data_IF_931240228337
#
_entry.id   IF_931240228337
#
_cell.length_a   1.000
_cell.length_b   1.000
_cell.length_c   1.000
_cell.angle_alpha   90.00
_cell.angle_beta   90.00
_cell.angle_gamma   90.00
#
_symmetry.space_group_name_H-M   'P 1'
#
loop_
_entity.id
_entity.type
_entity.pdbx_description
1 polymer ?
#
# COMPACT_ATOMS: atom_id res chain seq x y z
N UNK A 1 17.81 -5.88 -14.73
CA UNK A 1 17.22 -4.37 -14.23
C UNK A 1 17.51 -4.46 -13.27
N UNK A 2 18.08 -3.97 -12.47
CA UNK A 2 18.07 -3.77 -10.82
C UNK A 2 16.92 -2.95 -10.28
N UNK A 3 16.26 -3.38 -9.93
CA UNK A 3 14.64 -3.09 -9.25
C UNK A 3 14.96 -2.80 -7.88
N UNK A 4 16.03 -2.64 -7.15
CA UNK A 4 16.30 -2.86 -5.98
C UNK A 4 17.05 -0.72 -5.53
N UNK A 5 16.38 -0.15 -5.05
CA UNK A 5 17.20 1.16 -4.86
C UNK A 5 18.42 0.87 -4.23
N UNK A 6 19.37 1.92 -4.22
CA UNK A 6 20.75 2.12 -3.99
C UNK A 6 20.84 2.76 -2.61
N UNK A 7 19.64 3.34 -2.97
CA UNK A 7 19.45 4.12 -1.15
C UNK A 7 18.78 3.56 0.05
N UNK A 8 19.49 3.81 1.46
CA UNK A 8 18.66 3.31 2.67
C UNK A 8 17.23 3.92 2.44
N UNK A 9 17.03 5.13 1.92
CA UNK A 9 15.46 5.88 1.62
C UNK A 9 14.85 4.70 0.65
N UNK A 10 15.27 4.21 -0.09
CA UNK A 10 14.34 3.56 -1.09
C UNK A 10 13.96 2.59 -1.04
N UNK A 11 15.13 1.81 0.37
CA UNK A 11 14.93 0.01 0.51
C UNK A 11 14.18 0.26 1.46
N UNK A 12 14.08 1.53 3.14
CA UNK A 12 13.07 1.54 3.44
C UNK A 12 11.47 1.87 3.40
N UNK A 13 11.43 2.64 2.04
CA UNK A 13 10.16 3.28 1.35
C UNK A 13 9.65 1.26 0.86
N UNK A 14 10.31 0.94 0.46
CA UNK A 14 10.12 -0.10 -0.30
C UNK A 14 9.37 -1.61 0.43
N UNK A 15 10.48 -1.55 1.78
CA UNK A 15 9.62 -2.52 2.52
C UNK A 15 9.03 -1.96 3.10
N UNK A 16 8.42 -0.20 3.77
CA UNK A 16 6.60 -0.24 4.05
C UNK A 16 5.64 -0.05 3.11
N UNK A 17 6.24 -0.26 1.69
CA UNK A 17 5.38 -0.08 0.56
C UNK A 17 5.04 -1.75 0.56
N UNK A 18 5.66 -2.57 0.61
CA UNK A 18 5.14 -3.90 0.39
C UNK A 18 4.76 -4.60 1.26
N UNK A 19 5.52 -4.18 2.48
CA UNK A 19 4.48 -4.39 4.25
C UNK A 19 2.90 -4.13 3.87
N UNK A 20 2.49 -3.03 3.49
CA UNK A 20 1.44 -2.35 3.40
C UNK A 20 0.49 -2.92 2.30
N UNK A 21 0.75 -2.66 1.08
CA UNK A 21 0.28 -3.77 0.18
C UNK A 21 -0.02 -4.95 0.51
N UNK A 22 0.44 -5.36 1.44
CA UNK A 22 0.78 -6.95 1.72
C UNK A 22 -0.87 -6.99 2.65
N UNK A 23 -0.60 -5.68 3.59
CA UNK A 23 -1.96 -6.26 5.31
C UNK A 23 -2.61 -5.42 4.38
N UNK A 24 -3.05 -4.83 3.61
CA UNK A 24 -4.29 -4.06 2.50
C UNK A 24 -5.02 -5.71 1.65
N UNK A 25 -4.14 -6.20 1.10
CA UNK A 25 -5.05 -7.00 0.60
C UNK A 25 -5.19 -8.54 1.38
N UNK A 26 -4.35 -8.22 2.75
CA UNK A 26 -5.11 -9.28 3.69
C UNK A 26 -6.11 -8.94 3.96
N UNK A 27 -6.27 -7.49 4.73
CA UNK A 27 -7.74 -7.04 4.99
C UNK A 27 -8.58 -7.01 4.01
N UNK A 28 -8.28 -6.87 2.81
CA UNK A 28 -9.49 -6.84 2.05
C UNK A 28 -9.74 -7.93 1.48
N UNK A 29 -8.96 -9.21 2.05
CA UNK A 29 -9.36 -10.77 1.44
C UNK A 29 -10.39 -10.80 3.01
N UNK A 30 -9.82 -10.45 3.78
CA UNK A 30 -10.92 -10.70 5.46
C UNK A 30 -12.35 -10.27 4.79
N UNK A 31 -12.14 -9.11 4.70
CA UNK A 31 -13.44 -8.39 4.50
C UNK A 31 -14.38 -8.81 3.38
N UNK A 32 -14.02 -9.60 2.48
CA UNK A 32 -14.78 -10.46 1.34
C UNK A 32 -15.04 -11.27 1.69
N UNK A 33 -14.28 -12.03 2.76
CA UNK A 33 -14.84 -13.36 3.68
C UNK A 33 -15.91 -13.17 4.39
N UNK A 34 -16.05 -12.62 5.42
CA UNK A 34 -16.62 -12.07 6.87
C UNK A 34 -18.15 -11.63 6.51
N UNK A 35 -18.57 -10.95 4.95
CA UNK A 35 -19.55 -10.28 4.41
C UNK A 35 -20.47 -11.37 4.13
N UNK A 36 -20.12 -12.16 3.49
CA UNK A 36 -20.66 -13.46 2.49
C UNK A 36 -21.47 -14.42 3.84
N UNK A 37 -20.85 -14.85 4.64
CA UNK A 37 -21.42 -15.41 5.62
C UNK A 37 -22.81 -14.93 6.50
N UNK A 38 -22.16 -13.19 7.04
CA UNK A 38 -23.00 -12.72 7.89
C UNK A 38 -24.21 -12.19 6.80
N UNK A 39 -24.30 -11.67 5.77
CA UNK A 39 -25.59 -11.53 4.98
C UNK A 39 -26.45 -12.71 5.05
N UNK A 40 -26.03 -13.99 4.34
CA UNK A 40 -26.64 -14.86 4.33
C UNK A 40 -27.38 -15.16 5.68
N UNK A 41 -27.32 -15.22 7.14
CA UNK A 41 -27.60 -15.65 8.52
C UNK A 41 -28.60 -14.48 8.43
N UNK A 42 -28.66 -13.22 8.21
CA UNK A 42 -29.86 -12.07 8.18
C UNK A 42 -30.82 -12.31 7.99
N UNK A 43 -30.42 -12.44 6.24
CA UNK A 43 -31.61 -12.32 5.09
C UNK A 43 -32.33 -13.28 4.89
N UNK A 44 -31.76 -14.93 5.24
CA UNK A 44 -32.60 -16.46 5.59
C UNK A 44 -33.45 -16.25 6.74
N UNK A 45 -33.15 -15.67 7.87
CA UNK A 45 -33.68 -15.45 9.04
C UNK A 45 -35.23 -15.21 8.95
N UNK A 46 -35.22 -13.65 8.23
CA UNK A 46 -36.28 -12.98 7.50
C UNK A 46 -36.92 -13.46 6.19
N UNK A 47 -36.44 -14.62 5.27
CA UNK A 47 -37.53 -14.94 4.44
C UNK A 47 -37.96 -16.01 4.67
N UNK A 48 -37.44 -17.12 5.93
CA UNK A 48 -37.85 -18.15 6.19
C UNK A 48 -39.02 -17.57 7.11
N UNK A 49 -39.14 -16.53 8.11
CA UNK A 49 -40.36 -16.44 8.87
C UNK A 49 -41.01 -15.91 7.70
N UNK A 50 -41.48 -14.92 7.03
CA UNK A 50 -42.50 -14.21 5.75
C UNK A 50 -42.99 -15.52 5.58
N UNK A 51 -41.91 -16.59 5.09
CA UNK A 51 -42.40 -18.20 4.07
C UNK A 51 -43.67 -18.31 5.13
N UNK A 52 -43.22 -18.78 6.10
CA UNK A 52 -44.24 -19.65 7.43
C UNK A 52 -45.07 -18.64 7.92
N UNK A 53 -45.86 -17.47 7.51
CA UNK A 53 -46.45 -16.57 7.80
C UNK A 53 -47.94 -16.18 6.73
N UNK A 54 -46.72 -16.30 5.59
CA UNK A 54 -47.58 -16.96 4.29
C UNK A 54 -48.66 -17.97 3.96
N UNK A 55 -47.73 -19.40 4.67
CA UNK A 55 -47.62 -20.67 4.82
C UNK A 55 -49.39 -20.73 5.81
N UNK A 56 -49.08 -20.21 6.88
CA UNK A 56 -49.91 -20.03 8.24
C UNK A 56 -51.64 -19.61 7.58
N UNK A 57 -50.84 -18.23 6.43
CA UNK A 57 -52.21 -17.05 5.88
C UNK A 57 -53.37 -17.87 4.82
N UNK A 58 -52.35 -19.27 3.83
CA UNK A 58 -52.88 -19.56 2.98
C UNK A 58 -53.56 -20.69 3.24
N UNK A 59 -53.50 -21.72 4.22
CA UNK A 59 -53.83 -22.62 5.09
C UNK A 59 -55.72 -22.62 5.33
N UNK A 60 -56.01 -21.57 5.97
CA UNK A 60 -57.76 -21.41 6.44
C UNK A 60 -58.71 -21.10 4.96
N UNK A 61 -57.61 -20.70 3.62
CA UNK A 61 -58.40 -20.70 2.82
C UNK A 61 -58.99 -21.25 1.82
N UNK A 62 -59.94 -21.24 0.74
CA UNK A 62 -60.28 -22.36 -0.14
C UNK A 62 -59.60 -22.30 -1.40
N UNK A 63 -59.31 -23.54 -2.28
CA UNK A 63 -58.39 -23.62 -3.66
C UNK A 63 -58.67 -22.06 -4.31
N UNK A 64 -60.07 -21.67 -4.31
CA UNK A 64 -60.34 -20.54 -5.41
C UNK A 64 -59.72 -19.45 -4.92
N UNK A 65 -59.75 -19.09 -2.91
CA UNK A 65 -58.79 -17.72 -2.47
C UNK A 65 -57.75 -17.84 -2.60
N UNK A 66 -56.92 -18.71 -2.71
CA UNK A 66 -55.28 -19.14 -2.48
C UNK A 66 -55.04 -18.66 -3.77
N UNK A 67 -55.74 -18.81 -4.73
CA UNK A 67 -55.64 -18.69 -5.89
C UNK A 67 -54.82 -16.85 -6.57
N UNK A 68 -55.86 -16.23 -5.94
CA UNK A 68 -56.49 -14.67 -5.68
C UNK A 68 -55.99 -14.21 -4.84
N UNK A 69 -55.17 -15.02 -3.80
CA UNK A 69 -53.89 -14.42 -2.18
C UNK A 69 -52.64 -14.49 -2.64
N UNK A 70 -52.43 -15.55 -3.76
CA UNK A 70 -50.73 -15.78 -4.54
C UNK A 70 -50.59 -14.87 -5.09
N UNK A 71 -51.65 -14.40 -6.07
CA UNK A 71 -51.15 -13.06 -7.00
C UNK A 71 -51.48 -11.88 -6.29
N UNK A 72 -51.96 -11.66 -4.90
CA UNK A 72 -51.47 -10.48 -4.27
C UNK A 72 -50.36 -10.27 -3.43
N UNK A 73 -49.54 -11.87 -3.04
CA UNK A 73 -48.40 -12.34 -2.46
C UNK A 73 -47.46 -11.97 -2.88
N UNK A 74 -47.21 -12.22 -4.07
CA UNK A 74 -46.13 -12.21 -5.40
C UNK A 74 -45.85 -10.74 -5.58
N UNK A 75 -44.79 -10.65 -4.66
CA UNK A 75 -44.15 -9.13 -4.66
C UNK A 75 -42.50 -9.23 -4.37
N UNK A 76 -41.92 -8.80 -5.73
CA UNK A 76 -40.56 -9.19 -5.22
C UNK A 76 -39.61 -8.45 -3.91
N UNK A 77 -38.72 -9.11 -2.75
CA UNK A 77 -37.99 -9.95 -3.61
C UNK A 77 -38.63 -11.55 -3.82
N UNK A 78 -39.97 -11.85 -2.89
CA UNK A 78 -40.84 -13.41 -3.42
C UNK A 78 -41.72 -13.23 -4.25
N UNK A 79 -41.56 -14.46 -5.00
CA UNK A 79 -42.93 -14.56 -6.03
C UNK A 79 -43.31 -15.77 -5.07
N UNK A 80 -44.71 -16.38 -5.15
CA UNK A 80 -45.46 -17.58 -4.89
C UNK A 80 -46.06 -18.04 -5.57
N UNK A 81 -45.95 -19.27 -6.27
CA UNK A 81 -46.41 -20.00 -7.36
C UNK A 81 -47.12 -21.29 -7.06
N UNK A 82 -48.26 -21.89 -7.23
CA UNK A 82 -49.19 -22.82 -7.07
C UNK A 82 -48.76 -23.96 -7.86
N UNK A 83 -49.11 -25.30 -7.55
CA UNK A 83 -49.15 -26.39 -8.38
C UNK A 83 -48.12 -26.77 -9.14
N UNK A 84 -46.53 -25.89 -8.98
CA UNK A 84 -45.38 -26.22 -9.37
C UNK A 84 -44.99 -28.13 -9.27
N UNK A 85 -44.13 -28.33 -10.20
CA UNK A 85 -44.14 -30.16 -9.96
C UNK A 85 -43.31 -30.20 -8.64
N UNK A 86 -43.13 -31.38 -7.91
CA UNK A 86 -42.44 -31.31 -6.72
C UNK A 86 -40.54 -31.15 -7.42
N UNK A 87 -39.97 -30.53 -7.00
CA UNK A 87 -38.67 -30.41 -7.42
C UNK A 87 -38.24 -32.16 -6.90
N UNK A 88 -37.76 -32.64 -7.61
CA UNK A 88 -37.14 -34.45 -7.66
C UNK A 88 -36.46 -33.86 -6.41
N UNK A 89 -36.50 -34.42 -5.68
CA UNK A 89 -36.00 -34.87 -4.33
C UNK A 89 -34.00 -35.50 -4.61
N UNK A 90 -33.33 -33.97 -5.34
CA UNK A 90 -31.78 -34.66 -5.19
C UNK A 90 -31.66 -34.66 -3.46
N UNK A 91 -32.31 -35.20 -2.94
CA UNK A 91 -31.73 -35.51 -1.69
C UNK A 91 -30.15 -35.92 -1.75
N UNK A 92 -29.69 -36.22 -3.02
CA UNK A 92 -28.18 -36.01 -2.97
C UNK A 92 -27.11 -34.20 -3.12
N UNK A 93 -27.95 -33.63 -3.33
CA UNK A 93 -27.50 -32.49 -3.61
C UNK A 93 -27.77 -31.40 -2.16
N UNK A 94 -28.83 -31.66 -1.53
CA UNK A 94 -29.26 -31.23 0.05
C UNK A 94 -27.96 -31.09 0.85
N UNK A 95 -27.46 -31.91 0.52
CA UNK A 95 -25.91 -32.29 1.71
C UNK A 95 -24.58 -31.21 1.35
N UNK A 96 -25.07 -30.47 0.19
CA UNK A 96 -23.71 -30.23 -0.51
C UNK A 96 -23.57 -28.45 0.05
N UNK A 97 -24.83 -27.80 0.25
CA UNK A 97 -25.10 -26.83 0.08
C UNK A 97 -25.21 -26.21 1.62
N UNK A 98 -24.82 -25.54 2.08
CA UNK A 98 -24.32 -25.02 3.83
C UNK A 98 -25.73 -24.21 4.01
N UNK A 99 -26.10 -23.03 3.07
CA UNK A 99 -26.94 -22.03 3.54
C UNK A 99 -28.06 -22.84 3.20
N UNK A 100 -28.69 -23.72 1.86
CA UNK A 100 -29.83 -24.00 1.63
C UNK A 100 -30.26 -25.13 3.06
N UNK A 101 -29.09 -25.68 3.78
CA UNK A 101 -29.21 -26.90 4.92
C UNK A 101 -29.58 -25.56 6.35
N UNK A 102 -29.18 -24.77 6.27
CA UNK A 102 -29.39 -23.74 7.33
C UNK A 102 -30.56 -22.77 6.84
N UNK A 103 -30.92 -22.69 5.89
CA UNK A 103 -32.06 -21.77 5.70
C UNK A 103 -33.23 -22.87 5.82
N UNK A 104 -33.08 -24.48 5.46
CA UNK A 104 -34.08 -25.31 5.80
C UNK A 104 -34.27 -25.55 6.65
N UNK A 105 -33.55 -25.55 7.76
CA UNK A 105 -33.32 -25.52 9.33
C UNK A 105 -34.39 -24.37 10.09
N UNK A 106 -33.76 -23.35 9.91
CA UNK A 106 -34.47 -21.94 10.32
C UNK A 106 -35.98 -22.21 9.92
N UNK A 107 -36.27 -22.62 8.39
CA UNK A 107 -37.77 -22.42 7.97
C UNK A 107 -38.53 -23.95 8.57
N UNK A 108 -38.10 -24.68 9.34
CA UNK A 108 -38.78 -25.56 9.86
C UNK A 108 -38.40 -24.87 11.05
N UNK A 109 -37.86 -24.71 11.59
CA UNK A 109 -37.97 -23.76 13.04
C UNK A 109 -39.07 -23.45 13.32
N UNK A 110 -39.69 -22.12 12.27
CA UNK A 110 -40.30 -21.32 11.93
C UNK A 110 -42.03 -21.79 11.98
N UNK A 111 -41.39 -22.85 11.14
CA UNK A 111 -43.20 -23.42 10.60
C UNK A 111 -43.76 -24.69 11.83
N UNK A 112 -42.54 -25.12 12.47
CA UNK A 112 -43.13 -26.09 13.97
C UNK A 112 -42.94 -27.56 12.94
N UNK A 113 -43.24 -28.54 14.08
CA UNK A 113 -43.55 -29.76 13.63
C UNK A 113 -44.63 -30.55 12.64
N UNK A 114 -45.32 -29.34 12.96
CA UNK A 114 -47.26 -29.75 12.47
C UNK A 114 -46.87 -29.54 11.10
N UNK A 115 -46.60 -29.20 10.20
CA UNK A 115 -46.42 -29.26 8.44
C UNK A 115 -45.24 -30.42 8.20
N UNK A 116 -45.73 -31.60 7.41
CA UNK A 116 -45.19 -32.75 6.85
C UNK A 116 -44.80 -32.13 5.43
N UNK A 117 -44.02 -31.18 5.79
CA UNK A 117 -43.14 -30.61 4.29
C UNK A 117 -41.92 -31.04 4.15
N UNK A 118 -42.00 -31.89 2.29
CA UNK A 118 -40.81 -31.89 2.15
C UNK A 118 -40.19 -30.47 1.66
N UNK A 119 -39.85 -29.82 2.59
CA UNK A 119 -39.08 -28.72 2.52
C UNK A 119 -37.41 -28.80 1.49
N UNK A 120 -37.91 -28.40 0.13
CA UNK A 120 -36.80 -29.10 -0.48
C UNK A 120 -36.04 -27.42 -0.86
N UNK A 121 -35.06 -26.82 -0.30
CA UNK A 121 -34.05 -25.59 -0.59
C UNK A 121 -33.45 -25.76 -1.67
N UNK A 122 -33.47 -25.28 -3.00
CA UNK A 122 -32.71 -24.85 -4.03
C UNK A 122 -31.68 -24.04 -4.19
N UNK A 123 -30.52 -23.58 -4.58
CA UNK A 123 -30.03 -22.63 -4.52
C UNK A 123 -29.83 -22.20 -6.52
N UNK A 124 -30.16 -23.63 -6.57
CA UNK A 124 -29.68 -23.65 -8.63
C UNK A 124 -31.37 -24.07 -8.66
N UNK A 125 -32.04 -22.85 -9.31
CA UNK A 125 -33.14 -23.80 -9.99
C UNK A 125 -33.58 -22.97 -11.36
N UNK A 126 -33.29 -23.51 -11.99
CA UNK A 126 -33.73 -22.95 -13.91
C UNK A 126 -34.85 -21.95 -13.42
N UNK A 127 -34.85 -20.91 -14.57
CA UNK A 127 -35.76 -19.48 -14.23
C UNK A 127 -37.31 -19.42 -13.49
N UNK A 128 -37.83 -18.68 -13.16
CA UNK A 128 -39.37 -18.86 -12.97
C UNK A 128 -40.09 -19.23 -13.85
N UNK A 129 -41.16 -19.55 -13.80
CA UNK A 129 -42.58 -19.71 -15.02
C UNK A 129 -42.83 -18.09 -15.32
N UNK A 130 -42.27 -17.74 -16.69
CA UNK A 130 -42.98 -16.77 -17.17
C UNK A 130 -44.51 -16.56 -17.00
N UNK A 131 -46.15 -16.35 -16.15
CA UNK A 131 -47.26 -16.40 -16.59
C UNK A 131 -47.22 -16.14 -18.27
N UNK A 132 -47.80 -17.27 -18.78
CA UNK A 132 -48.05 -17.00 -20.20
C UNK A 132 -49.16 -15.84 -20.46
N UNK A 133 -48.77 -15.21 -21.76
CA UNK A 133 -48.71 -13.69 -22.41
C UNK A 133 -50.81 -13.44 -21.72
N UNK A 134 -51.02 -12.03 -21.77
CA UNK A 134 -52.86 -12.34 -20.88
C UNK A 134 -53.30 -12.41 -22.93
N UNK A 135 -54.18 -13.95 -22.87
CA UNK A 135 -55.07 -13.84 -23.64
C UNK A 135 -56.16 -12.65 -23.70
N UNK A 136 -55.95 -11.70 -24.19
CA UNK A 136 -56.61 -10.52 -23.93
C UNK A 136 -56.73 -9.18 -24.70
N UNK A 137 -55.89 -9.20 -25.71
CA UNK A 137 -55.67 -7.93 -26.97
C UNK A 137 -55.55 -8.23 -28.44
N UNK A 138 -56.82 -9.02 -28.80
CA UNK A 138 -56.65 -9.38 -30.55
C UNK A 138 -57.18 -8.04 -31.20
N UNK A 139 -56.15 -7.54 -31.49
CA UNK A 139 -56.53 -6.44 -32.55
C UNK A 139 -55.64 -5.34 -32.38
N UNK A 140 -54.33 -5.05 -32.98
CA UNK A 140 -53.97 -3.78 -33.42
C UNK A 140 -52.72 -4.62 -34.36
N UNK A 141 -52.70 -4.06 -35.37
CA UNK A 141 -51.50 -4.95 -36.71
C UNK A 141 -50.35 -4.23 -36.41
N UNK A 142 -49.28 -4.47 -36.84
CA UNK A 142 -48.04 -3.88 -37.37
C UNK A 142 -48.07 -2.64 -37.96
N UNK A 143 -46.86 -1.64 -37.19
CA UNK A 143 -46.18 -0.55 -37.87
C UNK A 143 -44.61 -0.84 -37.50
N UNK A 144 -43.85 -0.99 -38.75
CA UNK A 144 -42.27 -1.53 -39.24
C UNK A 144 -41.57 -0.20 -38.26
N UNK A 145 -40.34 -1.04 -38.06
CA UNK A 145 -38.79 0.22 -37.73
C UNK A 145 -38.27 -0.58 -36.04
N UNK A 146 -38.73 -1.94 -35.78
CA UNK A 146 -37.42 -2.04 -34.52
C UNK A 146 -36.40 -3.85 -34.75
N UNK A 147 -34.94 -3.25 -35.08
CA UNK A 147 -34.13 -4.55 -35.36
C UNK A 147 -34.47 -5.18 -34.24
N UNK A 148 -33.64 -6.51 -34.42
CA UNK A 148 -33.65 -7.97 -33.73
C UNK A 148 -33.19 -7.80 -32.59
N UNK A 149 -33.23 -7.56 -32.01
CA UNK A 149 -32.21 -7.10 -30.47
C UNK A 149 -31.89 -8.65 -30.31
N UNK A 150 -30.87 -9.32 -30.07
CA UNK A 150 -30.69 -10.38 -29.83
C UNK A 150 -31.25 -10.73 -28.26
N UNK A 151 -31.72 -11.91 -28.19
CA UNK A 151 -32.20 -12.55 -27.26
C UNK A 151 -31.30 -12.55 -25.87
N UNK A 152 -29.98 -12.96 -26.11
CA UNK A 152 -28.96 -13.42 -25.16
C UNK A 152 -28.34 -12.48 -24.29
N UNK A 153 -29.08 -11.29 -24.16
CA UNK A 153 -28.45 -10.09 -23.15
C UNK A 153 -29.40 -10.10 -21.76
N UNK A 154 -30.32 -11.34 -21.53
CA UNK A 154 -30.93 -10.91 -20.13
C UNK A 154 -30.45 -11.99 -19.67
N UNK A 155 -29.71 -13.10 -19.95
CA UNK A 155 -29.00 -14.20 -18.81
C UNK A 155 -27.72 -13.38 -17.98
N UNK A 156 -27.78 -12.73 -17.77
CA UNK A 156 -26.50 -12.06 -17.01
C UNK A 156 -27.43 -11.35 -16.14
N UNK A 157 -28.34 -11.07 -16.15
CA UNK A 157 -29.21 -10.47 -14.75
C UNK A 157 -29.23 -11.20 -13.83
N UNK A 158 -28.22 -10.56 -13.04
CA UNK A 158 -28.52 -11.13 -11.05
C UNK A 158 -28.73 -12.63 -11.02
N UNK A 159 -27.26 -13.27 -11.04
CA UNK A 159 -27.14 -14.51 -10.01
C UNK A 159 -27.02 -14.03 -8.90
N UNK A 160 -28.05 -13.92 -7.81
CA UNK A 160 -28.76 -13.48 -6.60
C UNK A 160 -28.66 -14.92 -6.30
N UNK A 161 -28.55 -15.15 -4.74
CA UNK A 161 -29.07 -16.78 -4.11
C UNK A 161 -30.58 -16.73 -4.50
N UNK A 162 -30.90 -17.84 -5.21
CA UNK A 162 -32.00 -18.06 -5.49
C UNK A 162 -32.64 -19.07 -4.63
N UNK A 163 -32.95 -18.79 -3.49
CA UNK A 163 -33.68 -20.00 -2.80
C UNK A 163 -34.71 -19.89 -3.30
N UNK A 164 -35.01 -21.22 -3.72
CA UNK A 164 -36.42 -21.81 -4.12
C UNK A 164 -37.48 -22.89 -3.11
N UNK A 165 -37.80 -22.99 -2.00
CA UNK A 165 -38.62 -23.24 -1.42
C UNK A 165 -39.76 -23.82 -1.72
N UNK A 166 -40.13 -25.60 -1.22
CA UNK A 166 -41.60 -25.98 -1.67
C UNK A 166 -41.72 -26.19 -0.32
N UNK A 167 -43.68 -25.96 0.35
CA UNK A 167 -43.89 -26.81 1.10
C UNK A 167 -45.37 -27.10 0.54
N UNK A 168 -45.46 -28.11 1.28
CA UNK A 168 -46.98 -29.26 1.66
C UNK A 168 -47.76 -28.85 2.54
N UNK A 169 -48.87 -28.42 1.47
CA UNK A 169 -50.02 -28.10 2.96
C UNK A 169 -50.74 -29.26 3.23
N UNK A 170 -51.94 -28.79 4.56
CA UNK A 170 -52.45 -30.36 5.18
C UNK A 170 -53.47 -31.17 4.20
N UNK A 171 -53.84 -30.24 3.07
CA UNK A 171 -54.83 -30.89 2.30
C UNK A 171 -54.26 -31.25 0.82
N UNK A 172 -52.58 -31.32 1.17
CA UNK A 172 -52.05 -31.68 0.08
C UNK A 172 -51.37 -30.79 -1.08
N UNK A 173 -51.72 -29.27 -1.03
CA UNK A 173 -51.56 -28.64 -1.94
C UNK A 173 -49.83 -28.23 -1.65
N UNK A 174 -49.35 -28.13 -2.80
CA UNK A 174 -47.86 -27.74 -3.04
C UNK A 174 -47.74 -26.24 -3.21
N UNK A 175 -46.98 -25.48 -2.44
CA UNK A 175 -47.04 -23.94 -2.54
C UNK A 175 -45.04 -23.98 -2.46
N UNK A 176 -45.07 -23.34 -4.08
CA UNK A 176 -43.85 -22.83 -4.40
C UNK A 176 -43.32 -21.66 -3.62
N UNK A 177 -42.12 -21.53 -2.95
CA UNK A 177 -41.89 -19.89 -3.10
C UNK A 177 -40.54 -19.42 -3.33
N UNK A 178 -40.68 -19.02 -4.55
CA UNK A 178 -39.25 -18.65 -5.40
C UNK A 178 -38.85 -17.62 -4.27
N UNK A 179 -37.51 -17.14 -3.75
CA UNK A 179 -37.12 -15.69 -3.34
C UNK A 179 -36.08 -15.53 -3.66
N UNK A 180 -36.21 -14.46 -4.69
CA UNK A 180 -34.61 -13.79 -5.54
C UNK A 180 -34.64 -13.20 -4.58
N UNK A 181 -33.08 -13.51 -3.65
CA UNK A 181 -32.23 -12.21 -2.96
C UNK A 181 -31.45 -11.31 -4.55
N UNK A 182 -32.09 -10.54 -4.66
CA UNK A 182 -31.18 -9.55 -5.76
C UNK A 182 -30.24 -8.88 -4.36
N UNK A 183 -28.83 -9.51 -4.64
CA UNK A 183 -27.57 -8.78 -4.68
C UNK A 183 -28.39 -7.38 -4.61
N UNK A 184 -28.88 -6.67 -3.47
CA UNK A 184 -28.80 -5.19 -3.92
C UNK A 184 -27.94 -4.77 -4.02
N UNK A 185 -27.71 -3.79 -5.21
CA UNK A 185 -26.05 -3.50 -5.93
C UNK A 185 -25.25 -2.92 -4.28
N UNK A 186 -24.10 -3.56 -3.73
CA UNK A 186 -22.48 -3.56 -4.69
C UNK A 186 -22.52 -2.07 -4.59
N UNK A 187 -23.15 -1.15 -3.75
CA UNK A 187 -22.72 0.40 -3.77
C UNK A 187 -21.73 0.17 -2.75
N UNK A 188 -21.37 -0.44 -2.01
CA UNK A 188 -20.23 -0.69 -1.00
C UNK A 188 -18.68 -0.85 -1.98
N UNK A 189 -18.49 -1.23 -2.51
CA UNK A 189 -16.92 -1.75 -3.22
C UNK A 189 -16.12 -0.18 -3.20
N UNK A 190 -16.59 0.93 -3.69
CA UNK A 190 -16.12 2.50 -3.69
C UNK A 190 -15.34 2.54 -2.47
N UNK A 191 -16.01 2.20 -0.93
CA UNK A 191 -16.19 3.28 0.25
C UNK A 191 -14.82 2.39 0.76
N UNK A 192 -15.19 0.70 0.74
CA UNK A 192 -13.85 0.35 0.99
C UNK A 192 -12.85 0.63 0.25
N UNK A 193 -12.96 0.37 -1.07
CA UNK A 193 -12.07 0.47 -1.85
C UNK A 193 -11.03 1.93 -1.54
N UNK A 194 -11.83 2.93 -1.33
CA UNK A 194 -11.64 4.50 -0.69
C UNK A 194 -11.11 4.72 0.76
N UNK A 195 -11.36 4.14 1.53
CA UNK A 195 -11.01 3.78 2.68
C UNK A 195 -9.68 3.29 3.04
N UNK A 196 -9.56 2.05 2.12
CA UNK A 196 -8.27 1.37 1.56
C UNK A 196 -7.31 2.55 0.95
N UNK A 197 -7.80 3.21 -0.12
CA UNK A 197 -6.95 3.80 -0.95
C UNK A 197 -6.60 5.24 0.06
N UNK A 198 -7.27 5.51 0.99
CA UNK A 198 -6.85 6.91 2.44
C UNK A 198 -5.96 6.14 3.12
N UNK A 199 -6.12 5.15 3.74
CA UNK A 199 -5.10 4.39 4.55
C UNK A 199 -3.63 4.46 4.19
N UNK A 200 -3.64 3.84 2.80
CA UNK A 200 -2.62 3.67 1.74
C UNK A 200 -1.62 5.22 1.76
N UNK A 201 -2.85 5.59 1.40
CA UNK A 201 -2.03 7.04 0.74
C UNK A 201 -1.67 7.67 2.23
N UNK A 202 -2.32 7.77 3.51
CA UNK A 202 -1.93 8.19 4.68
C UNK A 202 -0.35 7.45 5.16
N UNK A 203 -0.14 6.37 5.60
CA UNK A 203 0.98 5.53 5.62
C UNK A 203 2.11 5.97 4.77
N UNK A 204 1.90 5.72 3.54
CA UNK A 204 2.33 6.19 2.45
C UNK A 204 3.39 7.82 2.87
N UNK A 205 1.87 8.94 3.10
CA UNK A 205 3.02 9.66 3.24
C UNK A 205 3.73 9.87 4.73
N UNK A 206 3.04 9.01 5.98
CA UNK A 206 3.92 9.45 6.81
C UNK A 206 5.24 8.29 6.68
N UNK A 207 4.87 7.38 6.10
CA UNK A 207 6.59 6.87 6.43
C UNK A 207 7.70 7.68 5.09
N UNK A 208 7.37 8.42 4.11
CA UNK A 208 8.06 9.02 3.46
C UNK A 208 8.36 10.68 4.01
N UNK A 209 7.74 11.27 5.02
CA UNK A 209 7.93 12.05 6.23
C UNK A 209 8.78 11.42 7.22
N UNK A 210 8.72 10.28 7.66
CA UNK A 210 9.79 9.47 8.50
C UNK A 210 10.81 9.38 7.90
N UNK A 211 11.10 8.68 7.15
CA UNK A 211 12.23 8.49 6.34
C UNK A 211 12.88 9.70 5.99
N UNK A 212 12.41 10.65 5.51
CA UNK A 212 13.07 12.30 5.11
C UNK A 212 13.58 12.57 6.33
N UNK A 213 12.80 12.40 7.52
CA UNK A 213 13.66 12.70 8.82
C UNK A 213 14.61 12.79 9.07
N UNK A 214 14.90 10.95 8.93
CA UNK A 214 15.69 9.95 9.37
C UNK A 214 16.98 9.91 8.57
N UNK A 215 17.13 10.49 7.36
CA UNK A 215 18.14 10.54 6.72
C UNK A 215 18.35 11.45 6.50
N UNK A 216 17.53 12.94 6.50
CA UNK A 216 18.56 14.30 6.38
C UNK A 216 19.34 14.96 7.17
N UNK A 217 19.70 14.23 8.23
CA UNK A 217 20.47 14.41 9.51
C UNK A 217 22.08 13.68 8.68
N UNK A 218 21.98 12.33 8.01
CA UNK A 218 23.25 11.62 7.76
C UNK A 218 23.56 12.37 6.45
N UNK A 219 22.78 12.88 5.56
CA UNK A 219 23.49 12.96 4.10
C UNK A 219 24.27 15.36 4.60
N UNK A 220 23.22 15.65 5.47
CA UNK A 220 24.43 16.93 5.95
C UNK A 220 25.74 16.24 6.76
N UNK A 221 25.91 15.25 7.21
CA UNK A 221 27.37 14.75 7.74
C UNK A 221 27.97 14.28 7.12
N UNK A 222 27.76 13.58 5.62
CA UNK A 222 28.19 13.24 4.73
C UNK A 222 28.49 14.25 3.57
N UNK A 223 27.79 15.29 3.47
CA UNK A 223 28.05 16.58 3.08
C UNK A 223 29.27 17.36 3.87
N UNK A 224 28.82 17.51 4.84
CA UNK A 224 29.85 18.17 5.71
C UNK A 224 31.57 17.53 5.89
N UNK A 225 31.48 15.66 5.71
CA UNK A 225 32.84 15.20 5.79
C UNK A 225 33.38 15.49 4.19
N UNK A 226 32.58 15.56 3.33
CA UNK A 226 33.09 15.69 1.74
C UNK A 226 33.56 17.18 1.45
N UNK A 227 33.36 18.09 2.30
CA UNK A 227 33.39 20.05 2.06
C UNK A 227 34.45 19.50 2.91
N UNK A 228 34.70 19.43 4.56
CA UNK A 228 35.95 19.44 5.37
C UNK A 228 37.01 19.49 4.47
N UNK A 229 37.41 18.15 3.49
CA UNK A 229 38.74 17.69 2.52
C UNK A 229 38.98 18.57 1.69
N UNK A 230 37.99 19.82 1.62
CA UNK A 230 38.08 21.05 0.55
C UNK A 230 38.46 22.15 1.38
N UNK A 231 37.56 22.72 2.51
CA UNK A 231 37.85 23.80 3.29
C UNK A 231 37.84 22.97 4.67
N UNK A 232 38.70 22.68 5.49
CA UNK A 232 39.45 22.72 6.95
C UNK A 232 38.47 23.42 7.80
N UNK A 233 38.54 24.99 6.99
CA UNK A 233 38.10 25.72 8.16
C UNK A 233 36.40 26.52 7.89
N UNK A 234 35.85 25.63 7.55
CA UNK A 234 34.40 25.44 7.35
C UNK A 234 33.65 25.26 8.70
N UNK A 235 32.41 26.25 8.70
CA UNK A 235 32.08 26.34 10.34
C UNK A 235 31.19 25.28 10.36
N UNK A 236 31.32 24.57 11.96
CA UNK A 236 31.05 23.94 12.94
C UNK A 236 29.34 23.25 12.38
N UNK A 237 29.22 22.05 12.71
CA UNK A 237 27.91 21.74 12.66
C UNK A 237 27.32 21.96 13.31
N UNK A 238 25.54 22.55 13.42
CA UNK A 238 24.75 23.08 14.70
C UNK A 238 24.53 21.78 15.43
N UNK A 239 25.28 21.42 16.55
CA UNK A 239 24.98 20.29 17.64
C UNK A 239 22.96 20.48 17.75
N UNK A 240 22.08 20.57 17.39
CA UNK A 240 20.90 20.63 17.00
C UNK A 240 19.96 19.46 16.89
N UNK A 241 18.96 18.98 17.17
CA UNK A 241 18.43 18.08 16.89
C UNK A 241 18.12 17.12 18.08
N UNK A 242 17.68 15.44 17.63
CA UNK A 242 17.96 14.54 18.04
C UNK A 242 19.29 14.12 18.95
N UNK A 243 19.09 13.49 19.94
CA UNK A 243 20.37 12.87 20.46
C UNK A 243 21.27 12.64 19.98
N UNK A 244 20.94 11.65 19.44
CA UNK A 244 22.03 10.45 18.26
C UNK A 244 22.72 11.66 17.07
N UNK A 245 21.79 12.87 16.40
CA UNK A 245 22.34 13.31 15.60
C UNK A 245 23.38 14.62 16.52
N UNK A 246 22.70 15.11 17.15
CA UNK A 246 23.52 16.28 18.45
C UNK A 246 25.01 15.44 18.35
N UNK A 247 25.19 14.29 19.45
CA UNK A 247 26.09 14.00 19.25
C UNK A 247 26.99 13.62 18.48
N UNK A 248 26.72 13.19 17.02
CA UNK A 248 27.52 12.74 16.20
C UNK A 248 27.93 14.10 15.59
N UNK A 249 27.27 15.48 15.33
CA UNK A 249 27.97 16.52 15.41
C UNK A 249 28.86 17.10 16.32
N UNK A 250 28.63 16.89 17.25
CA UNK A 250 29.72 17.20 18.32
C UNK A 250 30.90 16.41 17.89
N UNK A 251 30.40 15.09 17.72
CA UNK A 251 31.87 14.07 17.67
C UNK A 251 32.68 14.46 16.07
N UNK A 252 32.09 15.12 15.15
CA UNK A 252 32.52 15.49 14.24
C UNK A 252 33.37 16.63 14.17
N UNK A 253 32.60 18.09 14.82
CA UNK A 253 33.23 19.25 15.48
C UNK A 253 34.36 19.05 16.34
N UNK A 254 34.78 18.16 17.15
CA UNK A 254 35.45 17.62 17.57
C UNK A 254 37.25 17.34 16.76
N UNK A 255 37.08 16.37 16.06
CA UNK A 255 37.47 15.07 15.19
C UNK A 255 38.05 16.90 14.03
N UNK A 256 37.43 17.95 13.57
CA UNK A 256 37.56 18.99 12.60
C UNK A 256 38.42 19.90 13.82
N UNK A 257 38.40 20.02 14.60
CA UNK A 257 39.00 20.90 15.75
C UNK A 257 40.53 20.27 15.93
N UNK A 258 40.31 19.36 16.20
CA UNK A 258 41.79 18.61 16.25
C UNK A 258 42.69 18.27 15.20
N UNK A 259 42.41 17.96 14.13
CA UNK A 259 42.93 18.61 12.74
C UNK A 259 43.21 19.79 12.58
N UNK A 260 42.77 20.56 12.48
CA UNK A 260 43.09 22.16 12.22
C UNK A 260 43.76 22.19 13.49
N UNK A 261 43.86 22.02 14.64
CA UNK A 261 45.56 22.06 15.80
C UNK A 261 46.79 21.55 15.13
N UNK A 262 45.97 19.96 14.95
CA UNK A 262 47.06 19.17 14.20
C UNK A 262 47.82 19.95 13.09
N UNK A 263 47.59 20.12 11.94
CA UNK A 263 48.06 20.71 10.98
C UNK A 263 48.87 22.46 11.44
N UNK A 264 48.19 23.04 12.18
CA UNK A 264 48.46 24.61 12.68
C UNK A 264 50.12 24.16 13.45
N UNK A 265 50.30 23.07 14.57
CA UNK A 265 51.23 22.50 15.69
C UNK A 265 52.28 22.50 14.29
N UNK A 266 52.17 21.61 13.41
CA UNK A 266 53.10 21.12 12.46
C UNK A 266 53.46 22.06 11.57
N UNK A 267 52.56 22.94 11.15
CA UNK A 267 53.23 24.31 10.57
C UNK A 267 54.28 25.37 11.82
N UNK A 268 53.84 25.33 12.66
CA UNK A 268 54.29 26.59 13.51
C UNK A 268 55.88 25.23 14.34
N UNK A 269 56.05 24.36 13.82
CA UNK A 269 57.21 23.39 14.22
C UNK A 269 58.36 23.57 12.78
N UNK A 270 57.53 23.40 11.58
CA UNK A 270 58.48 23.55 10.38
C UNK A 270 58.77 25.01 10.18
N UNK A 271 58.33 25.79 10.34
CA UNK A 271 58.24 27.27 10.52
C UNK A 271 59.95 27.95 11.55
N UNK A 272 59.85 27.39 12.78
CA UNK A 272 60.54 27.10 13.22
C UNK A 272 62.24 26.33 13.24
N UNK A 273 61.77 25.57 12.67
CA UNK A 273 63.08 24.47 12.12
C UNK A 273 63.65 25.49 10.89
N UNK A 274 62.67 25.97 10.33
CA UNK A 274 63.49 26.99 8.93
C UNK A 274 64.24 27.90 9.50
N UNK A 275 63.80 28.42 10.50
CA UNK A 275 64.08 29.45 11.11
C UNK A 275 65.78 29.53 11.35
N UNK A 276 65.65 28.16 12.61
CA UNK A 276 67.09 27.09 13.06
C UNK A 276 67.93 26.62 11.87
N UNK A 277 67.10 26.73 11.03
CA UNK A 277 68.14 26.47 9.70
C UNK A 277 68.77 27.87 8.93
N UNK A 278 68.22 28.64 8.89
CA UNK A 278 68.72 30.30 8.44
C UNK A 278 69.83 30.04 9.23
N UNK A 279 70.07 30.23 10.28
CA UNK A 279 71.49 30.58 11.25
C UNK A 279 72.46 30.12 10.61
N UNK A 280 72.60 28.40 10.60
CA UNK A 280 73.92 27.45 10.24
C UNK A 280 74.25 27.59 8.52
N UNK A 281 72.65 27.83 7.54
CA UNK A 281 73.09 28.30 6.36
C UNK A 281 73.91 29.94 5.97
N UNK A 282 73.38 30.64 7.13
CA UNK A 282 74.26 32.29 7.24
C UNK A 282 75.37 32.08 7.36
N UNK A 283 75.92 30.91 8.57
CA UNK A 283 77.36 30.73 9.05
C UNK A 283 78.20 30.29 7.87
N UNK A 284 77.93 29.55 7.22
CA UNK A 284 78.61 28.68 5.79
C UNK A 284 78.57 29.67 5.00
N UNK A 285 77.85 30.43 4.73
CA UNK A 285 77.92 31.33 3.68
C UNK A 285 79.26 32.50 4.20
N UNK A 286 78.98 33.15 5.86
CA UNK A 286 80.23 34.05 5.70
C UNK A 286 81.26 33.05 6.04
N UNK A 287 81.65 31.86 6.22
CA UNK A 287 82.96 30.85 6.09
C UNK A 287 83.24 30.76 4.93
N UNK A 288 82.09 30.46 3.18
CA UNK A 288 82.70 30.32 2.32
C UNK A 288 82.93 31.42 1.96
N UNK A 289 82.89 32.38 2.19
CA UNK A 289 83.59 34.17 1.86
C UNK A 289 85.21 34.05 2.48
N UNK A 290 85.72 33.39 3.34
CA UNK A 290 86.88 33.31 3.72
C UNK A 290 87.84 32.29 2.81
N UNK A 291 87.24 31.41 1.67
CA UNK A 291 88.04 30.36 0.71
C UNK A 291 88.88 31.48 -0.34
N UNK A 292 90.36 31.21 -0.58
CA UNK A 292 90.83 31.40 -1.40
C UNK A 292 90.99 31.19 -2.45
N UNK A 293 90.17 29.95 -2.59
CA UNK A 293 89.67 30.13 -4.24
C UNK A 293 88.72 30.32 -4.55
N UNK A 294 88.55 31.29 -5.43
CA UNK A 294 87.23 32.09 -5.92
C UNK A 294 86.16 31.22 -7.10
N UNK A 295 86.68 29.99 -7.60
CA UNK A 295 85.64 28.95 -7.90
C UNK A 295 85.51 28.12 -7.12
N UNK A 296 85.85 27.76 -6.39
CA UNK A 296 85.53 27.21 -4.85
C UNK A 296 84.38 27.63 -4.18
N UNK A 297 84.59 28.99 -3.87
CA UNK A 297 83.72 29.86 -3.33
C UNK A 297 82.47 30.19 -3.84
N UNK A 298 82.02 30.23 -5.37
CA UNK A 298 81.27 30.41 -5.95
C UNK A 298 80.55 29.06 -5.91
N UNK A 299 81.30 27.89 -6.13
CA UNK A 299 80.77 26.77 -6.31
C UNK A 299 79.41 26.65 -4.78
N UNK A 300 79.93 26.72 -3.69
CA UNK A 300 79.50 26.64 -1.93
C UNK A 300 78.62 27.82 -2.16
N UNK A 301 78.77 28.79 -2.77
CA UNK A 301 77.40 30.12 -2.61
C UNK A 301 76.36 29.84 -3.37
N UNK A 302 76.77 29.41 -4.47
CA UNK A 302 75.20 28.40 -5.48
C UNK A 302 75.06 27.42 -4.33
N UNK A 303 75.40 26.49 -3.96
CA UNK A 303 74.81 25.60 -3.39
C UNK A 303 74.25 25.86 -1.61
N UNK A 304 74.69 26.58 -1.23
CA UNK A 304 73.84 27.60 -0.07
C UNK A 304 72.66 28.07 -1.12
N UNK A 305 72.98 28.82 -1.96
CA UNK A 305 71.34 29.93 -2.62
C UNK A 305 70.31 28.64 -2.26
N UNK A 306 70.73 27.78 -3.29
CA UNK A 306 69.89 25.88 -4.11
C UNK A 306 69.37 26.21 -2.46
N UNK A 307 69.84 25.53 -1.65
CA UNK A 307 69.66 24.92 0.00
C UNK A 307 68.47 26.01 0.29
N UNK A 308 68.82 27.60 0.46
CA UNK A 308 67.77 28.28 0.74
C UNK A 308 66.67 28.58 0.35
N UNK A 309 67.00 27.99 -1.22
CA UNK A 309 65.73 28.35 -2.19
C UNK A 309 64.51 27.22 -2.00
N UNK A 310 65.29 25.67 -1.80
CA UNK A 310 64.51 24.86 -1.21
C UNK A 310 63.88 24.76 -0.34
N UNK A 311 64.72 25.13 0.75
CA UNK A 311 63.55 25.72 2.05
C UNK A 311 62.31 26.67 2.15
N UNK A 312 62.72 27.70 1.56
CA UNK A 312 61.69 28.96 1.29
C UNK A 312 60.49 28.10 0.51
N UNK A 313 60.74 27.58 -0.76
CA UNK A 313 59.81 26.85 -1.16
C UNK A 313 58.86 25.84 -0.84
N UNK A 314 59.58 24.76 0.01
CA UNK A 314 58.88 23.81 1.04
C UNK A 314 57.89 24.49 1.99
N UNK A 315 58.49 25.44 2.43
CA UNK A 315 57.72 26.56 3.88
C UNK A 315 56.92 27.00 2.96
N UNK A 316 56.53 27.75 1.74
CA UNK A 316 56.11 28.67 0.99
C UNK A 316 54.52 27.46 0.34
N UNK A 317 54.60 26.34 0.34
CA UNK A 317 54.09 25.31 -0.48
C UNK A 317 53.21 25.14 0.90
N UNK A 318 53.86 24.80 2.35
CA UNK A 318 52.50 24.31 3.13
C UNK A 318 51.88 25.60 4.02
N UNK A 319 52.49 26.71 3.65
CA UNK A 319 51.68 28.01 3.94
C UNK A 319 50.54 27.92 3.07
N UNK A 320 50.69 27.74 1.73
CA UNK A 320 49.32 27.55 0.73
C UNK A 320 48.94 26.49 0.87
N UNK A 321 49.01 25.41 1.81
CA UNK A 321 47.70 24.70 2.48
C UNK A 321 46.85 25.28 3.44
N UNK A 322 47.23 26.18 4.43
CA UNK A 322 46.58 26.74 5.21
C UNK A 322 46.17 28.28 4.94
N UNK A 323 46.55 28.98 3.94
CA UNK A 323 45.50 29.76 3.57
C UNK A 323 45.04 29.82 1.93
N UNK A 324 44.07 29.27 2.05
CA UNK A 324 43.17 28.32 0.97
C UNK A 324 43.36 29.48 -0.58
N UNK A 325 44.21 29.36 -1.40
CA UNK A 325 44.41 30.25 -2.46
C UNK A 325 43.39 29.94 -3.50
N UNK A 326 42.87 31.51 -3.36
CA UNK A 326 41.93 31.58 -4.76
C UNK A 326 42.15 31.47 -5.60
N UNK A 327 41.25 30.18 -5.87
CA UNK A 327 41.39 29.49 -7.19
C UNK A 327 41.45 30.15 -8.46
N UNK A 328 42.28 30.97 -9.22
CA UNK A 328 42.69 32.02 -10.31
C UNK A 328 42.23 30.95 -11.53
N UNK A 329 40.94 31.43 -12.51
CA UNK A 329 40.60 30.28 -13.62
C UNK A 329 42.18 30.86 -14.35
N UNK A 330 42.55 29.37 -14.76
CA UNK A 330 43.85 29.50 -15.77
C UNK A 330 43.37 29.20 -17.16
N UNK A 331 43.06 29.82 -18.01
CA UNK A 331 42.84 29.40 -19.53
C UNK A 331 43.51 28.23 -20.10
N UNK A 332 42.93 27.76 -20.73
CA UNK A 332 43.74 26.63 -21.24
C UNK A 332 43.39 26.51 -22.63
#
# INVERSE_FOLDING_TARGET
MRLVPRSLLGRLVLVLLTGLVIAELVSFAIHTRERGELLSQVTGMRSAQRIADIVRLLEPLTPAERRKMVNILSAPPMTVSLDRSPIATAEAERDKNTHALLFSAMLRRFLGNEWPAAVTVSENVPPPFQPGPMHGAKGMAMREGWMPMNPTMHSDMQAGLLFVAQVRLHDGALVTFDTHESREATDWPYRVLLSLAVLLAAVIGVSLIAVRWATRPLNVLADAADELGKNINRPPLKETGPLEVARAARAFNSMQARLIGYIRERTRILAAMSHDLKTPITRLRLRSELLDDAQLRARFTRDLEEMESMVAATLGFLRGLESGEAAEPVDI
#
